data_IF_159961888775
#
_entry.id   IF_159961888775
#
_cell.length_a   1.000
_cell.length_b   1.000
_cell.length_c   1.000
_cell.angle_alpha   90.00
_cell.angle_beta   90.00
_cell.angle_gamma   90.00
#
_symmetry.space_group_name_H-M   'P 1'
#
loop_
_entity.id
_entity.type
_entity.pdbx_description
1 polymer ?
#
# COMPACT_ATOMS: atom_id res chain seq x y z
N UNK A 1 -29.70 -2.96 -9.14
CA UNK A 1 -28.82 -2.29 -9.37
C UNK A 1 -27.62 -2.46 -7.82
N UNK A 2 -26.65 -2.25 -8.04
CA UNK A 2 -25.63 -1.84 -7.12
C UNK A 2 -24.90 -0.44 -7.84
N UNK A 3 -24.64 -0.08 -6.46
CA UNK A 3 -23.61 1.31 -6.94
C UNK A 3 -21.96 1.00 -6.39
N UNK A 4 -21.31 1.12 -6.70
CA UNK A 4 -19.86 1.30 -6.78
C UNK A 4 -19.87 2.92 -6.84
N UNK A 5 -19.37 3.54 -5.56
CA UNK A 5 -19.13 4.88 -5.23
C UNK A 5 -17.18 4.50 -5.67
N UNK A 6 -16.61 5.54 -6.37
CA UNK A 6 -15.14 5.58 -6.75
C UNK A 6 -14.92 6.82 -6.40
N UNK A 7 -13.54 6.96 -5.93
CA UNK A 7 -13.14 8.37 -5.53
C UNK A 7 -11.73 8.51 -5.94
N UNK A 8 -11.35 7.36 -6.55
CA UNK A 8 -10.35 7.67 -7.41
C UNK A 8 -9.98 7.67 -8.85
N UNK A 9 -11.50 7.80 -9.22
CA UNK A 9 -11.70 7.83 -10.87
C UNK A 9 -11.62 6.63 -11.74
N UNK A 10 -12.10 5.53 -11.35
CA UNK A 10 -12.78 3.93 -11.85
C UNK A 10 -11.60 3.46 -13.14
N UNK A 11 -10.47 3.93 -13.09
CA UNK A 11 -10.14 3.31 -14.27
C UNK A 11 -9.53 1.55 -14.35
N UNK A 12 -9.27 1.30 -13.24
CA UNK A 12 -9.05 0.08 -13.02
C UNK A 12 -10.40 -1.11 -12.77
N UNK A 13 -11.31 -0.63 -12.56
CA UNK A 13 -12.36 -1.30 -12.48
C UNK A 13 -13.64 -1.28 -13.47
N UNK A 14 -13.08 -0.06 -14.49
CA UNK A 14 -14.21 -0.40 -15.44
C UNK A 14 -14.38 -1.41 -16.32
N UNK A 15 -13.29 -1.70 -16.71
CA UNK A 15 -13.03 -3.04 -17.78
C UNK A 15 -13.84 -4.62 -17.30
N UNK A 16 -13.59 -4.47 -15.98
CA UNK A 16 -14.00 -6.16 -14.91
C UNK A 16 -15.84 -5.47 -14.66
N UNK A 17 -16.49 -4.22 -14.03
CA UNK A 17 -17.55 -3.80 -14.26
C UNK A 17 -18.38 -4.22 -15.68
N UNK A 18 -17.91 -4.02 -16.67
CA UNK A 18 -18.06 -3.65 -18.03
C UNK A 18 -18.46 -5.42 -18.62
N UNK A 19 -17.57 -6.17 -18.03
CA UNK A 19 -17.51 -7.43 -18.72
C UNK A 19 -18.70 -8.32 -17.40
N UNK A 20 -18.68 -7.85 -16.37
CA UNK A 20 -19.29 -8.34 -15.02
C UNK A 20 -20.92 -7.95 -16.15
N UNK A 21 -21.18 -6.65 -16.35
CA UNK A 21 -22.32 -6.45 -16.70
C UNK A 21 -23.23 -7.17 -17.43
N UNK A 22 -22.00 -7.18 -19.12
CA UNK A 22 -22.08 -7.96 -20.11
C UNK A 22 -22.54 -9.32 -19.85
N UNK A 23 -22.12 -9.90 -18.83
CA UNK A 23 -22.34 -12.06 -18.48
C UNK A 23 -23.30 -11.83 -17.27
N UNK A 24 -24.13 -10.71 -17.19
CA UNK A 24 -25.07 -10.50 -15.85
C UNK A 24 -26.35 -10.05 -16.06
N UNK A 25 -27.44 -10.60 -16.17
CA UNK A 25 -28.69 -10.09 -16.56
C UNK A 25 -29.27 -9.83 -15.27
N UNK A 26 -29.08 -10.45 -13.76
CA UNK A 26 -29.66 -10.31 -12.73
C UNK A 26 -29.58 -8.93 -11.80
N UNK A 27 -28.04 -8.29 -11.89
CA UNK A 27 -27.31 -7.84 -11.04
C UNK A 27 -26.49 -6.88 -11.95
N UNK A 28 -26.48 -5.32 -12.15
CA UNK A 28 -25.73 -4.38 -12.95
C UNK A 28 -25.19 -3.34 -11.63
N UNK A 29 -24.29 -3.21 -11.92
CA UNK A 29 -23.00 -2.52 -11.40
C UNK A 29 -23.09 -0.93 -11.42
N UNK A 30 -23.27 -0.05 -11.58
CA UNK A 30 -23.08 1.35 -11.64
C UNK A 30 -22.47 1.88 -11.15
N UNK A 31 -21.10 3.06 -11.75
CA UNK A 31 -20.25 3.37 -10.97
C UNK A 31 -20.89 5.09 -10.34
N UNK A 32 -20.78 5.71 -9.57
CA UNK A 32 -20.86 6.37 -9.36
C UNK A 32 -19.30 7.62 -8.81
N UNK A 33 -19.12 8.21 -9.77
CA UNK A 33 -17.95 8.92 -9.58
C UNK A 33 -18.06 10.14 -8.38
N UNK A 34 -17.45 9.49 -7.37
CA UNK A 34 -17.37 11.12 -6.31
C UNK A 34 -15.73 11.57 -6.93
N UNK A 35 -14.96 11.46 -7.35
CA UNK A 35 -13.68 12.31 -7.64
C UNK A 35 -14.24 13.71 -8.09
N UNK A 36 -13.98 14.86 -7.81
CA UNK A 36 -14.20 15.90 -8.17
C UNK A 36 -12.90 16.74 -8.68
N UNK A 37 -13.05 17.53 -8.57
CA UNK A 37 -11.77 18.77 -8.70
C UNK A 37 -10.10 18.29 -7.81
N UNK A 38 -11.00 18.16 -6.63
CA UNK A 38 -10.23 17.60 -5.20
C UNK A 38 -11.00 15.96 -4.98
N UNK A 39 -9.65 15.22 -3.75
CA UNK A 39 -10.14 14.50 -3.80
C UNK A 39 -10.88 14.27 -2.28
N UNK A 40 -10.31 15.54 -1.58
CA UNK A 40 -11.13 15.88 -0.18
C UNK A 40 -12.48 15.57 -0.54
N UNK A 41 -13.41 16.81 -1.55
CA UNK A 41 -14.38 17.05 -1.41
C UNK A 41 -15.09 15.83 -1.98
N UNK A 42 -14.64 14.73 -2.98
CA UNK A 42 -15.36 13.82 -2.97
C UNK A 42 -15.68 12.92 -1.67
N UNK A 43 -14.40 12.60 -1.01
CA UNK A 43 -14.16 12.25 0.33
C UNK A 43 -15.54 12.78 1.04
N UNK A 44 -15.45 14.25 1.42
CA UNK A 44 -16.52 14.78 2.10
C UNK A 44 -18.14 14.00 1.91
N UNK A 45 -18.03 14.49 0.69
CA UNK A 45 -19.50 14.14 -0.21
C UNK A 45 -20.18 12.26 -0.05
N UNK A 46 -19.09 11.57 -0.18
CA UNK A 46 -18.99 10.15 0.10
C UNK A 46 -19.68 10.01 1.54
N UNK A 47 -18.68 10.76 2.95
CA UNK A 47 -19.33 10.84 4.15
C UNK A 47 -20.64 11.36 4.29
N UNK A 48 -21.23 12.49 3.56
CA UNK A 48 -22.96 12.81 3.89
C UNK A 48 -23.40 11.88 3.25
N UNK A 49 -22.63 11.23 2.28
CA UNK A 49 -24.06 10.35 1.85
C UNK A 49 -24.97 9.48 2.39
N UNK A 50 -23.42 8.35 2.61
CA UNK A 50 -23.22 7.56 3.80
C UNK A 50 -24.12 7.84 5.29
N UNK A 51 -23.85 8.82 5.75
CA UNK A 51 -24.39 9.80 7.15
C UNK A 51 -26.52 9.53 6.80
N UNK A 52 -26.40 9.82 5.54
CA UNK A 52 -28.08 10.51 5.06
C UNK A 52 -28.41 9.27 4.46
N UNK A 53 -27.64 7.50 4.28
CA UNK A 53 -28.56 6.50 3.88
C UNK A 53 -28.28 6.58 2.70
N UNK A 54 -27.64 7.28 1.77
CA UNK A 54 -28.29 7.44 0.30
C UNK A 54 -26.40 7.28 -0.46
N UNK A 55 -25.55 6.38 0.79
CA UNK A 55 -24.52 5.96 0.26
C UNK A 55 -24.28 4.69 -0.68
N UNK A 56 -23.27 4.65 -1.65
CA UNK A 56 -23.26 3.64 -2.64
C UNK A 56 -23.02 2.20 -1.88
N UNK A 57 -23.56 1.19 -2.42
CA UNK A 57 -23.50 -0.38 -2.05
C UNK A 57 -22.06 -0.86 -1.63
N UNK A 58 -20.90 -0.78 -2.68
CA UNK A 58 -19.82 -0.73 -2.69
C UNK A 58 -18.78 0.55 -2.38
N UNK A 59 -17.45 0.61 -1.79
CA UNK A 59 -16.69 1.75 -1.91
C UNK A 59 -15.07 1.42 -2.60
N UNK A 60 -14.96 2.06 -3.50
CA UNK A 60 -13.66 1.45 -4.24
C UNK A 60 -12.76 2.83 -4.03
N UNK A 61 -11.33 2.80 -3.03
CA UNK A 61 -11.12 3.81 -2.71
C UNK A 61 -9.49 3.40 -2.55
N UNK A 62 -8.06 4.04 -2.24
CA UNK A 62 -6.94 3.93 -1.59
C UNK A 62 -7.12 4.20 -0.27
N UNK A 63 -5.76 3.20 0.40
CA UNK A 63 -5.67 2.88 1.90
C UNK A 63 -5.35 4.42 2.15
N UNK A 64 -4.42 5.15 1.50
CA UNK A 64 -3.72 6.89 1.51
C UNK A 64 -4.93 7.93 1.76
N UNK A 65 -6.17 7.45 1.17
CA UNK A 65 -7.23 8.56 1.08
C UNK A 65 -8.19 8.67 2.43
N UNK A 66 -8.24 6.97 2.18
CA UNK A 66 -9.27 6.70 3.78
C UNK A 66 -9.14 5.70 4.55
N UNK A 67 -9.62 5.91 5.80
CA UNK A 67 -9.30 5.15 6.92
C UNK A 67 -10.63 3.90 7.18
N UNK A 68 -10.20 3.02 7.01
CA UNK A 68 -11.08 1.69 6.77
C UNK A 68 -11.55 1.31 8.26
N UNK A 69 -10.35 2.19 9.38
CA UNK A 69 -10.81 1.97 10.92
C UNK A 69 -11.71 2.67 11.10
N UNK A 70 -11.48 3.56 10.72
CA UNK A 70 -12.71 4.86 11.42
C UNK A 70 -14.14 4.72 10.54
N UNK A 71 -14.42 3.76 9.12
CA UNK A 71 -15.73 3.48 8.52
C UNK A 71 -15.89 1.99 9.05
N UNK A 72 -15.35 1.35 10.10
CA UNK A 72 -15.68 -0.21 10.71
C UNK A 72 -16.01 0.13 11.69
N UNK A 73 -15.66 1.30 12.78
CA UNK A 73 -15.56 1.74 13.97
C UNK A 73 -17.58 2.35 13.96
N UNK A 74 -17.78 3.23 13.08
CA UNK A 74 -19.14 3.64 12.91
C UNK A 74 -20.25 2.81 12.13
N UNK A 75 -19.78 1.50 12.01
CA UNK A 75 -20.24 0.82 11.44
C UNK A 75 -20.67 0.57 9.94
N UNK A 76 -20.51 1.79 8.73
CA UNK A 76 -20.58 2.01 7.63
C UNK A 76 -20.00 1.22 6.68
N UNK A 77 -19.08 -0.25 6.85
CA UNK A 77 -18.85 -1.00 6.48
C UNK A 77 -18.83 -2.37 7.19
N UNK A 78 -19.12 -3.77 6.31
CA UNK A 78 -19.28 -4.72 6.81
C UNK A 78 -18.52 -6.10 6.75
N UNK A 79 -18.14 -6.92 7.77
CA UNK A 79 -17.14 -7.81 7.84
C UNK A 79 -17.77 -8.67 6.29
N UNK A 80 -16.29 -9.11 5.65
CA UNK A 80 -16.49 -9.84 4.43
C UNK A 80 -16.59 -11.04 4.59
N UNK A 81 -15.77 -11.78 5.70
CA UNK A 81 -15.12 -13.18 6.17
C UNK A 81 -16.52 -14.08 6.11
N UNK A 82 -17.71 -13.43 6.47
CA UNK A 82 -18.84 -14.81 6.43
C UNK A 82 -19.36 -14.91 4.58
N UNK A 83 -19.51 -13.88 3.75
CA UNK A 83 -19.56 -13.33 2.52
C UNK A 83 -18.38 -14.33 1.77
N UNK A 84 -16.98 -14.40 1.85
CA UNK A 84 -15.88 -15.22 1.37
C UNK A 84 -16.02 -16.43 1.79
N UNK A 85 -16.38 -17.17 2.84
CA UNK A 85 -16.57 -18.43 3.53
C UNK A 85 -17.99 -19.28 2.44
N UNK A 86 -19.01 -18.56 1.98
CA UNK A 86 -19.85 -19.22 1.40
C UNK A 86 -19.99 -18.24 -0.48
N UNK A 87 -18.80 -18.17 -0.82
CA UNK A 87 -18.23 -18.18 -2.39
C UNK A 87 -17.93 -19.13 -2.92
N UNK A 88 -18.45 -19.51 -4.27
CA UNK A 88 -18.17 -20.45 -4.80
C UNK A 88 -16.87 -19.75 -5.83
N UNK A 89 -16.76 -18.07 -5.89
CA UNK A 89 -15.91 -17.92 -6.48
C UNK A 89 -14.59 -17.17 -6.23
N UNK A 90 -14.80 -16.79 -5.16
CA UNK A 90 -13.05 -16.27 -4.29
C UNK A 90 -13.19 -16.82 -3.07
N UNK A 91 -11.85 -17.32 -2.29
CA UNK A 91 -11.91 -18.01 -1.20
C UNK A 91 -10.42 -17.21 -0.63
N UNK A 92 -9.96 -17.59 0.95
CA UNK A 92 -9.09 -17.31 1.85
C UNK A 92 -8.05 -17.33 0.93
N UNK A 93 -7.56 -18.76 -0.11
CA UNK A 93 -6.87 -19.00 -0.72
C UNK A 93 -6.33 -18.29 -2.03
N UNK A 94 -7.01 -17.32 -2.24
CA UNK A 94 -7.40 -16.31 -3.08
C UNK A 94 -6.51 -15.01 -3.33
N UNK A 95 -6.71 -15.21 -1.54
CA UNK A 95 -5.59 -13.78 -1.80
C UNK A 95 -4.05 -14.18 -0.79
N UNK A 96 -3.62 -13.36 -1.26
CA UNK A 96 -2.04 -13.66 -0.76
C UNK A 96 -1.54 -13.58 0.77
N UNK A 97 -1.54 -14.51 1.57
CA UNK A 97 -1.23 -14.71 2.60
C UNK A 97 -1.17 -13.48 3.78
N UNK A 98 -0.49 -13.34 3.21
CA UNK A 98 0.46 -11.95 3.84
C UNK A 98 -0.42 -10.92 4.42
N UNK A 99 -0.62 -10.39 3.21
CA UNK A 99 -2.10 -9.44 2.98
C UNK A 99 -3.44 -10.49 3.61
N UNK A 100 -3.96 -10.95 3.28
CA UNK A 100 -5.09 -11.54 4.11
C UNK A 100 -4.65 -11.62 5.93
N UNK A 101 -3.58 -12.19 6.45
CA UNK A 101 -2.86 -11.69 7.60
C UNK A 101 -3.31 -10.48 8.13
N UNK A 102 -2.65 -9.32 7.55
CA UNK A 102 -2.55 -7.60 7.82
C UNK A 102 -4.02 -7.28 7.80
N UNK A 103 -5.18 -8.11 6.68
CA UNK A 103 -6.01 -7.50 6.58
C UNK A 103 -7.29 -7.73 7.70
N UNK A 104 -7.36 -8.92 8.40
CA UNK A 104 -8.03 -9.63 9.44
C UNK A 104 -6.82 -9.61 10.98
N UNK A 105 -5.96 -8.67 10.84
CA UNK A 105 -5.32 -8.35 11.95
C UNK A 105 -6.54 -8.17 13.46
N UNK A 106 -7.65 -7.72 13.06
CA UNK A 106 -8.50 -6.86 13.93
C UNK A 106 -9.93 -7.95 14.19
N UNK A 107 -9.66 -9.10 13.50
CA UNK A 107 -10.79 -10.37 13.74
C UNK A 107 -11.76 -10.31 12.55
N UNK A 108 -11.73 -9.24 11.42
CA UNK A 108 -12.28 -9.42 10.48
C UNK A 108 -11.86 -8.87 8.96
N UNK A 109 -12.46 -8.75 8.37
CA UNK A 109 -11.76 -8.60 6.79
C UNK A 109 -13.12 -7.45 6.50
N UNK A 110 -12.71 -6.15 6.76
CA UNK A 110 -13.89 -5.56 6.00
C UNK A 110 -13.60 -4.44 4.77
N UNK A 111 -12.30 -4.77 3.64
CA UNK A 111 -11.71 -4.82 2.84
C UNK A 111 -11.08 -5.74 1.46
N UNK A 112 -11.42 -5.93 0.32
CA UNK A 112 -10.54 -6.85 -0.28
C UNK A 112 -9.74 -5.64 -1.24
N UNK A 113 -8.62 -5.82 -1.43
CA UNK A 113 -8.02 -5.47 -2.82
C UNK A 113 -7.66 -5.69 -3.51
N UNK A 114 -7.22 -4.96 -4.86
CA UNK A 114 -7.64 -5.43 -5.76
C UNK A 114 -6.33 -5.39 -6.47
N UNK A 115 -5.51 -4.76 -5.75
CA UNK A 115 -3.69 -4.37 -5.86
C UNK A 115 -2.57 -4.17 -4.57
N UNK A 116 -1.72 -4.50 -4.56
CA UNK A 116 -1.13 -3.64 -3.62
C UNK A 116 0.09 -3.52 -4.10
N UNK A 117 0.82 -2.69 -2.99
CA UNK A 117 2.51 -1.97 -3.47
C UNK A 117 3.42 -2.51 -2.47
N UNK A 118 4.37 -2.91 -2.24
CA UNK A 118 5.39 -3.40 -1.19
C UNK A 118 6.42 -1.97 -1.55
N UNK A 119 7.01 -1.23 -0.30
CA UNK A 119 7.59 -0.16 -0.61
C UNK A 119 8.80 -1.02 0.31
N UNK A 120 9.77 -1.21 -0.48
CA UNK A 120 10.85 -2.27 -0.09
C UNK A 120 12.27 -1.52 -0.21
N UNK A 121 13.32 -2.14 0.36
CA UNK A 121 14.73 -1.45 0.48
C UNK A 121 15.41 -2.93 -0.51
N UNK A 122 16.01 -2.06 -1.50
CA UNK A 122 16.35 -2.80 -2.69
C UNK A 122 17.86 -2.97 -2.69
N UNK A 123 18.73 -3.88 -2.44
CA UNK A 123 20.77 -3.61 -2.62
C UNK A 123 20.96 -4.85 -3.09
N UNK A 124 22.06 -4.43 -3.33
CA UNK A 124 23.15 -5.30 -3.61
C UNK A 124 23.71 -6.25 -2.95
N UNK A 125 23.71 -8.05 -3.65
CA UNK A 125 24.07 -9.14 -2.78
C UNK A 125 25.14 -8.61 -1.73
N UNK A 126 26.35 -8.04 -2.65
CA UNK A 126 27.55 -7.41 -1.90
C UNK A 126 27.63 -7.25 -0.32
N UNK A 127 26.47 -5.97 -0.26
CA UNK A 127 25.67 -5.59 1.21
C UNK A 127 25.69 -6.44 1.98
N UNK A 128 24.62 -7.72 1.65
CA UNK A 128 24.17 -8.43 1.99
C UNK A 128 24.98 -9.38 2.65
N UNK A 129 24.92 -10.10 4.30
CA UNK A 129 25.08 -11.10 4.69
C UNK A 129 24.95 -12.22 4.41
N UNK A 130 23.46 -12.36 4.37
CA UNK A 130 22.59 -12.99 4.35
C UNK A 130 21.46 -12.73 2.89
N UNK A 131 21.02 -13.63 2.58
CA UNK A 131 19.99 -13.47 1.12
C UNK A 131 18.53 -13.42 1.66
N UNK A 132 18.71 -13.61 3.05
CA UNK A 132 17.33 -13.66 3.33
C UNK A 132 16.62 -12.62 4.48
N UNK A 133 17.74 -11.64 4.73
CA UNK A 133 17.28 -10.65 5.59
C UNK A 133 18.46 -9.50 5.26
N UNK A 134 17.85 -8.18 5.15
CA UNK A 134 19.02 -6.98 5.36
C UNK A 134 18.50 -6.23 6.25
N UNK A 135 19.47 -6.19 7.36
CA UNK A 135 19.81 -5.67 8.77
C UNK A 135 20.25 -4.59 8.61
N UNK A 136 19.59 -3.95 9.43
CA UNK A 136 20.16 -2.17 9.98
C UNK A 136 21.17 -2.05 9.83
N UNK A 137 22.15 -3.22 10.88
CA UNK A 137 23.39 -2.67 10.56
C UNK A 137 24.20 -3.20 9.24
N UNK A 138 23.56 -3.95 8.41
CA UNK A 138 24.10 -3.94 7.05
C UNK A 138 23.70 -2.91 5.79
N UNK A 139 22.45 -1.66 6.42
CA UNK A 139 22.28 -0.88 5.63
C UNK A 139 23.01 0.36 6.19
N UNK A 140 23.41 0.36 7.62
CA UNK A 140 24.60 1.26 7.93
C UNK A 140 25.63 1.13 7.88
N UNK A 141 26.45 0.31 7.30
CA UNK A 141 27.54 -0.57 6.97
C UNK A 141 27.51 -0.36 5.46
N UNK A 142 26.19 -0.40 4.45
CA UNK A 142 26.58 -0.15 3.50
C UNK A 142 26.83 1.37 3.00
N UNK A 143 25.77 2.46 3.84
CA UNK A 143 26.08 3.66 3.25
C UNK A 143 27.06 4.30 4.11
N UNK A 144 27.98 3.80 5.03
CA UNK A 144 29.51 4.62 5.33
C UNK A 144 30.57 3.43 4.14
N UNK A 145 30.67 2.42 4.00
CA UNK A 145 31.30 2.05 2.97
C UNK A 145 31.14 2.74 1.42
N UNK A 146 29.93 3.38 0.79
CA UNK A 146 29.60 3.71 0.30
C UNK A 146 30.35 4.73 -0.90
N UNK A 147 31.13 4.71 -1.64
CA UNK A 147 32.04 5.91 -2.24
C UNK A 147 31.08 6.89 -3.12
N UNK A 148 29.89 6.55 -3.23
CA UNK A 148 29.03 7.73 -3.91
C UNK A 148 28.18 8.34 -2.91
N UNK A 149 27.75 9.16 -2.68
CA UNK A 149 26.05 9.71 -1.98
C UNK A 149 25.25 8.89 -2.05
N UNK A 150 24.59 8.00 -1.00
CA UNK A 150 23.44 7.64 -1.45
C UNK A 150 22.09 8.05 -2.05
N UNK A 151 21.32 7.75 -2.37
CA UNK A 151 20.30 8.43 -3.50
C UNK A 151 18.84 8.38 -2.69
N UNK A 152 19.08 8.09 -1.45
CA UNK A 152 17.47 8.20 -1.11
C UNK A 152 17.76 9.58 0.23
N UNK A 153 17.33 10.71 0.26
CA UNK A 153 16.95 11.32 1.36
C UNK A 153 16.43 11.14 2.52
N UNK A 154 17.32 12.20 3.39
CA UNK A 154 17.09 11.66 4.89
C UNK A 154 15.57 11.62 5.29
N UNK A 155 14.53 12.72 4.66
CA UNK A 155 13.18 13.16 4.27
C UNK A 155 12.27 11.92 3.95
N UNK A 156 12.64 11.49 2.67
CA UNK A 156 12.12 10.39 2.47
C UNK A 156 12.14 8.80 3.11
N UNK A 157 13.68 8.77 3.35
CA UNK A 157 13.88 7.59 3.94
C UNK A 157 12.99 7.40 4.99
N UNK A 158 12.77 8.33 6.32
CA UNK A 158 12.21 9.09 6.75
C UNK A 158 10.67 8.80 6.90
N UNK A 159 10.27 9.58 5.81
CA UNK A 159 8.82 9.09 5.79
C UNK A 159 8.00 7.91 5.12
N UNK A 160 8.99 7.24 3.78
CA UNK A 160 8.04 5.70 3.68
C UNK A 160 8.74 4.73 4.38
N UNK A 161 9.74 5.11 5.60
CA UNK A 161 10.17 3.80 6.88
C UNK A 161 9.11 3.95 7.88
N UNK A 162 8.21 5.32 7.32
CA UNK A 162 7.27 5.12 8.82
C UNK A 162 5.81 4.62 7.92
N UNK A 163 5.61 4.69 6.70
CA UNK A 163 4.54 4.31 5.97
C UNK A 163 4.85 2.45 5.62
N UNK A 164 6.23 2.11 5.57
CA UNK A 164 6.34 1.11 5.15
C UNK A 164 5.98 -0.03 6.84
N UNK A 165 5.29 0.53 7.74
CA UNK A 165 5.21 -0.28 9.15
C UNK A 165 6.62 -0.68 9.64
N UNK A 166 7.74 -0.32 9.44
CA UNK A 166 8.66 -0.20 10.19
C UNK A 166 8.57 0.16 11.70
N UNK A 167 7.38 0.23 12.19
CA UNK A 167 7.25 1.03 13.61
C UNK A 167 5.96 0.46 13.82
N UNK A 168 5.19 -0.84 13.63
CA UNK A 168 4.57 -1.85 14.07
C UNK A 168 4.55 -1.46 15.90
N UNK A 169 3.72 -0.68 17.28
CA UNK A 169 4.39 -0.40 18.23
C UNK A 169 4.88 -1.54 19.07
N UNK A 170 5.00 -2.70 18.65
CA UNK A 170 5.84 -3.81 19.33
C UNK A 170 7.12 -3.86 19.40
N UNK A 171 7.67 -3.24 18.23
CA UNK A 171 9.43 -2.90 18.19
C UNK A 171 9.87 -2.55 19.13
N UNK A 172 11.32 -3.39 19.29
CA UNK A 172 12.16 -3.60 20.41
C UNK A 172 12.62 -2.16 20.35
N UNK A 173 12.76 -1.66 21.65
CA UNK A 173 13.68 -0.27 21.73
C UNK A 173 14.84 0.03 20.11
N UNK A 174 15.55 -1.02 20.46
CA UNK A 174 16.87 -0.74 19.48
C UNK A 174 16.27 -0.76 18.01
N UNK A 175 15.28 -1.17 17.26
CA UNK A 175 15.34 -0.71 16.06
C UNK A 175 14.69 0.47 15.61
N UNK A 176 13.87 1.54 16.26
CA UNK A 176 14.13 3.15 16.44
C UNK A 176 15.42 3.60 16.43
N UNK A 177 16.35 3.25 17.37
CA UNK A 177 17.58 3.97 17.66
C UNK A 177 18.42 3.27 16.25
N UNK A 178 18.23 2.66 15.78
CA UNK A 178 18.87 1.51 14.00
C UNK A 178 18.48 2.53 13.48
N UNK A 179 17.30 2.71 13.17
CA UNK A 179 16.61 3.46 12.21
C UNK A 179 17.33 4.93 11.81
N UNK A 180 17.31 5.38 12.95
CA UNK A 180 17.31 6.78 13.07
C UNK A 180 18.90 7.14 12.83
N UNK A 181 20.00 6.30 13.67
CA UNK A 181 20.99 6.11 12.90
C UNK A 181 21.59 5.96 11.48
N UNK A 182 20.64 5.18 10.90
CA UNK A 182 20.87 5.33 9.16
C UNK A 182 20.24 6.28 8.47
N UNK A 183 19.19 7.27 9.31
CA UNK A 183 18.46 8.58 8.56
C UNK A 183 19.93 9.58 8.86
N UNK A 184 20.44 9.79 10.50
CA UNK A 184 21.02 10.79 10.27
C UNK A 184 22.57 10.35 9.70
N UNK A 185 22.82 9.23 8.82
CA UNK A 185 23.92 9.24 7.45
C UNK A 185 23.53 9.77 6.32
N UNK A 186 22.21 9.66 5.95
CA UNK A 186 21.92 10.29 5.06
C UNK A 186 21.89 11.70 4.36
N UNK A 187 21.86 11.85 3.53
CA UNK A 187 21.89 13.55 2.92
C UNK A 187 20.58 14.18 3.01
N UNK A 188 20.58 15.14 3.56
CA UNK A 188 19.19 16.22 3.71
C UNK A 188 18.70 16.25 2.43
N UNK A 189 18.92 16.66 1.35
CA UNK A 189 18.35 16.28 -0.41
C UNK A 189 19.33 15.33 -0.68
N UNK A 190 18.51 14.37 -1.77
CA UNK A 190 19.11 13.37 -2.49
C UNK A 190 18.55 14.45 -4.21
N UNK A 191 19.62 14.38 -4.82
CA UNK A 191 19.08 14.53 -6.51
C UNK A 191 18.36 13.33 -7.14
N UNK A 192 17.39 13.70 -7.41
CA UNK A 192 16.17 13.02 -8.08
C UNK A 192 16.81 12.68 -9.43
N UNK A 193 17.84 11.73 -9.33
CA UNK A 193 18.25 10.95 -10.66
C UNK A 193 17.53 9.41 -10.73
N UNK A 194 17.74 9.07 -11.80
CA UNK A 194 17.00 7.55 -12.08
C UNK A 194 17.92 6.63 -11.74
N UNK A 195 18.08 6.04 -10.94
CA UNK A 195 19.18 5.02 -10.27
C UNK A 195 19.51 3.95 -10.14
N UNK A 196 18.86 2.97 -10.75
CA UNK A 196 19.14 1.62 -11.79
C UNK A 196 20.51 1.75 -12.20
N UNK A 197 20.87 2.57 -12.71
CA UNK A 197 22.02 2.16 -13.04
C UNK A 197 23.72 2.38 -12.21
N UNK A 198 23.04 3.27 -11.17
CA UNK A 198 24.16 3.59 -10.20
C UNK A 198 23.98 2.41 -9.01
N UNK A 199 23.10 1.42 -8.97
CA UNK A 199 22.70 0.86 -8.31
C UNK A 199 23.00 -0.69 -8.92
N UNK A 200 22.49 -0.48 -10.00
CA UNK A 200 23.29 -1.90 -10.77
C UNK A 200 24.84 -1.87 -11.11
N UNK A 201 25.40 -0.63 -11.08
CA UNK A 201 26.63 -0.60 -11.24
C UNK A 201 27.42 -0.67 -9.30
N UNK A 202 26.80 -0.85 -8.70
CA UNK A 202 27.02 -0.91 -7.12
C UNK A 202 27.76 0.57 -6.94
N UNK A 203 27.47 1.42 -6.99
CA UNK A 203 27.71 2.93 -6.68
C UNK A 203 26.94 3.42 -5.76
N UNK A 204 25.70 3.37 -4.80
CA UNK A 204 25.03 3.41 -4.46
C UNK A 204 24.54 2.31 -3.39
N UNK A 205 24.64 2.25 -1.99
CA UNK A 205 24.64 1.07 -0.62
C UNK A 205 22.90 0.64 -1.26
N UNK A 206 21.90 1.22 -1.45
CA UNK A 206 20.31 0.55 -1.15
C UNK A 206 19.55 1.73 -2.28
N UNK A 207 18.11 1.31 -2.83
CA UNK A 207 17.33 2.29 -3.19
C UNK A 207 15.79 1.70 -2.62
N UNK A 208 14.94 2.43 -2.08
CA UNK A 208 13.91 2.81 -1.73
C UNK A 208 13.12 2.51 -2.73
N UNK A 209 12.04 1.14 -3.16
CA UNK A 209 11.25 1.31 -4.25
C UNK A 209 9.97 0.53 -3.66
N UNK A 210 9.28 1.54 -5.08
CA UNK A 210 7.85 0.91 -4.56
C UNK A 210 7.68 -0.17 -5.40
N UNK A 211 7.82 -1.70 -5.05
CA UNK A 211 7.11 -2.37 -5.94
C UNK A 211 5.56 -2.85 -6.46
N UNK A 212 5.31 -2.30 -7.16
CA UNK A 212 3.70 -2.46 -8.28
C UNK A 212 3.46 -3.84 -9.04
N UNK A 213 4.28 -3.79 -9.58
CA UNK A 213 4.73 -4.70 -10.29
C UNK A 213 5.67 -5.69 -10.66
N UNK A 214 5.63 -6.67 -10.51
CA UNK A 214 6.63 -7.89 -10.22
C UNK A 214 7.28 -8.24 -11.95
N UNK A 215 6.95 -7.77 -13.14
CA UNK A 215 7.23 -7.51 -13.92
C UNK A 215 8.31 -6.74 -14.69
N UNK A 216 8.19 -5.56 -13.81
CA UNK A 216 9.23 -4.64 -13.99
C UNK A 216 11.09 -5.31 -13.59
N UNK A 217 11.26 -6.24 -13.10
CA UNK A 217 12.22 -6.68 -12.05
C UNK A 217 12.76 -7.83 -12.73
#
# INVERSE_FOLDING_TARGET
EIILGDIEGASTLQEAIADFNSKNDRITITIHDYYEENISDGISRLYDDILTGKGPDIISFSTDEMDVEVLREKGAIENLIPYLEKSDVIGEEDIVDSAYQILTADGGLYMLPTNFVLYTLITKEKWCSNKENFTFEEALRAVRECEEDPMISRDLFLQEGAICGGYSGETEDNRLEQYIKIAEQLPQQAMFQTNDLLMREGKVPFNLECIGDMQQY
#
